data_IF_642026890681
#
_entry.id   IF_642026890681
#
_cell.length_a   1.000
_cell.length_b   1.000
_cell.length_c   1.000
_cell.angle_alpha   90.00
_cell.angle_beta   90.00
_cell.angle_gamma   90.00
#
_symmetry.space_group_name_H-M   'P 1'
#
loop_
_entity.id
_entity.type
_entity.pdbx_description
1 polymer ?
#
# COMPACT_ATOMS: atom_id res chain seq x y z
N UNK A 1 -32.51 -29.16 -7.60
CA UNK A 1 -33.10 -27.77 -8.25
C UNK A 1 -32.16 -26.96 -7.96
N UNK A 2 -31.56 -26.19 -9.25
CA UNK A 2 -30.31 -25.21 -8.89
C UNK A 2 -30.62 -24.12 -8.54
N UNK A 3 -29.77 -23.55 -7.89
CA UNK A 3 -29.84 -21.83 -8.02
C UNK A 3 -30.74 -21.03 -7.51
N UNK A 4 -30.17 -20.20 -6.82
CA UNK A 4 -30.69 -19.10 -6.84
C UNK A 4 -29.50 -18.14 -5.83
N UNK A 5 -28.39 -17.49 -6.34
CA UNK A 5 -27.66 -16.16 -6.07
C UNK A 5 -28.13 -15.19 -6.65
N UNK A 6 -29.07 -14.50 -5.97
CA UNK A 6 -30.16 -13.04 -6.41
C UNK A 6 -28.85 -12.16 -7.42
N UNK A 7 -29.64 -12.23 -8.83
CA UNK A 7 -28.76 -10.95 -9.68
C UNK A 7 -29.30 -10.07 -9.61
N UNK A 8 -28.85 -8.44 -9.37
CA UNK A 8 -29.11 -7.41 -9.63
C UNK A 8 -29.27 -7.46 -11.26
N UNK A 9 -30.08 -6.08 -11.62
CA UNK A 9 -30.42 -5.95 -12.66
C UNK A 9 -29.26 -4.79 -13.18
N UNK A 10 -28.18 -4.70 -12.92
CA UNK A 10 -26.93 -4.21 -13.67
C UNK A 10 -25.73 -5.14 -13.62
N UNK A 11 -25.49 -5.22 -15.04
CA UNK A 11 -24.61 -6.27 -15.25
C UNK A 11 -23.17 -6.45 -14.72
N UNK A 12 -23.05 -5.76 -13.39
CA UNK A 12 -21.76 -4.94 -13.03
C UNK A 12 -21.85 -4.73 -11.75
N UNK A 13 -21.08 -5.74 -10.36
CA UNK A 13 -20.15 -5.85 -9.95
C UNK A 13 -19.83 -7.31 -8.90
N UNK A 14 -19.67 -8.17 -9.27
CA UNK A 14 -18.87 -9.27 -8.15
C UNK A 14 -17.65 -9.44 -8.34
N UNK A 15 -16.89 -8.81 -9.44
CA UNK A 15 -15.30 -9.22 -9.44
C UNK A 15 -14.54 -7.98 -9.17
N UNK A 16 -14.65 -7.00 -8.67
CA UNK A 16 -14.52 -6.16 -8.54
C UNK A 16 -14.10 -6.19 -6.71
N UNK A 17 -15.41 -5.96 -6.06
CA UNK A 17 -15.37 -5.81 -4.86
C UNK A 17 -14.47 -6.90 -4.21
N UNK A 18 -14.43 -8.45 -4.70
CA UNK A 18 -13.57 -9.19 -4.12
C UNK A 18 -11.87 -8.69 -4.94
N UNK A 19 -11.66 -8.24 -5.24
CA UNK A 19 -10.24 -7.87 -5.45
C UNK A 19 -9.79 -6.64 -4.51
N UNK A 20 -10.51 -5.72 -4.31
CA UNK A 20 -10.57 -4.43 -3.82
C UNK A 20 -10.36 -4.94 -2.50
N UNK A 21 -11.26 -5.95 -1.57
CA UNK A 21 -11.56 -6.53 -0.39
C UNK A 21 -9.94 -7.31 0.23
N UNK A 22 -9.48 -7.96 -1.09
CA UNK A 22 -8.26 -8.78 -1.16
C UNK A 22 -7.02 -7.54 -0.53
N UNK A 23 -6.99 -6.77 -1.45
CA UNK A 23 -6.38 -5.92 -1.61
C UNK A 23 -5.99 -4.99 -0.19
N UNK A 24 -7.57 -4.66 0.45
CA UNK A 24 -7.69 -3.80 2.20
C UNK A 24 -7.15 -4.75 3.05
N UNK A 25 -7.23 -6.12 2.45
CA UNK A 25 -6.21 -7.56 3.34
C UNK A 25 -4.83 -7.10 3.71
N UNK A 26 -4.07 -6.83 2.72
CA UNK A 26 -2.45 -7.24 2.56
C UNK A 26 -2.27 -5.53 3.20
N UNK A 27 -3.10 -4.12 3.37
CA UNK A 27 -3.09 -3.42 3.93
C UNK A 27 -2.81 -3.31 5.40
N UNK A 28 -4.31 -4.21 6.05
CA UNK A 28 -4.66 -4.30 7.49
C UNK A 28 -3.85 -5.39 7.84
N UNK A 29 -2.44 -4.96 8.31
CA UNK A 29 -1.93 -5.99 9.03
C UNK A 29 -0.33 -6.54 8.28
N UNK A 30 -0.08 -7.80 8.39
CA UNK A 30 1.38 -8.69 7.62
C UNK A 30 1.11 -8.01 5.86
N UNK A 31 2.35 -7.56 5.54
CA UNK A 31 2.32 -6.74 4.30
C UNK A 31 2.12 -8.07 3.01
N UNK A 32 2.55 -9.32 3.72
CA UNK A 32 2.63 -10.08 2.96
C UNK A 32 1.48 -11.38 3.16
N UNK A 33 1.45 -12.06 2.15
CA UNK A 33 0.49 -13.45 2.54
C UNK A 33 0.59 -14.71 1.31
N UNK A 34 0.16 -15.84 1.20
CA UNK A 34 0.29 -16.63 0.62
C UNK A 34 -1.41 -16.77 -0.05
N UNK A 35 -1.50 -17.64 -1.30
CA UNK A 35 -2.53 -17.69 -1.98
C UNK A 35 -3.91 -18.82 -1.22
N UNK A 36 -3.14 -19.23 0.14
CA UNK A 36 -4.18 -19.96 1.21
C UNK A 36 -4.41 -18.99 1.63
N UNK A 37 -3.67 -18.57 2.69
CA UNK A 37 -4.38 -17.57 3.82
C UNK A 37 -5.20 -16.05 3.13
N UNK A 38 -4.71 -15.99 1.60
CA UNK A 38 -6.33 -15.47 1.14
C UNK A 38 -7.76 -16.04 0.85
N UNK A 39 -7.38 -17.49 0.78
CA UNK A 39 -8.55 -18.44 0.58
C UNK A 39 -8.98 -18.47 1.67
N UNK A 40 -8.27 -19.00 3.13
CA UNK A 40 -9.40 -18.95 3.93
C UNK A 40 -9.57 -17.74 4.77
N UNK A 41 -9.37 -16.65 4.47
CA UNK A 41 -9.67 -15.16 5.30
C UNK A 41 -11.01 -15.13 3.98
N UNK A 42 -11.33 -15.13 2.63
CA UNK A 42 -12.39 -15.23 1.89
C UNK A 42 -13.35 -16.43 2.04
N UNK A 43 -13.09 -17.24 2.20
CA UNK A 43 -13.61 -18.58 2.17
C UNK A 43 -13.76 -19.31 1.08
N UNK A 44 -12.67 -19.03 -0.27
CA UNK A 44 -12.61 -19.43 -1.43
C UNK A 44 -11.57 -20.13 -1.52
N UNK A 45 -11.99 -21.19 -2.52
CA UNK A 45 -10.99 -22.30 -2.93
C UNK A 45 -9.25 -21.49 -3.26
N UNK A 46 -8.16 -22.34 -2.90
CA UNK A 46 -7.20 -21.61 -3.12
C UNK A 46 -6.52 -21.57 -4.89
N UNK A 47 -7.48 -22.83 -5.70
CA UNK A 47 -7.33 -22.30 -6.79
C UNK A 47 -8.12 -20.62 -6.99
N UNK A 48 -8.74 -20.29 -7.00
CA UNK A 48 -9.53 -19.30 -6.97
C UNK A 48 -8.74 -18.32 -6.54
N UNK A 49 -8.36 -18.01 -5.36
CA UNK A 49 -7.47 -17.13 -5.16
C UNK A 49 -6.18 -16.97 -5.71
N UNK A 50 -5.27 -18.04 -5.62
CA UNK A 50 -4.34 -17.92 -6.91
C UNK A 50 -4.61 -17.42 -8.24
N UNK A 51 -5.72 -17.81 -8.48
CA UNK A 51 -5.95 -16.68 -9.78
C UNK A 51 -6.06 -15.36 -9.84
N UNK A 52 -6.89 -15.00 -8.59
CA UNK A 52 -7.17 -13.76 -8.34
C UNK A 52 -5.71 -12.83 -8.30
N UNK A 53 -5.07 -13.55 -7.52
CA UNK A 53 -3.77 -12.70 -6.77
C UNK A 53 -3.11 -12.98 -8.65
N UNK A 54 -2.86 -13.71 -9.22
CA UNK A 54 -1.96 -13.39 -10.30
C UNK A 54 -2.15 -12.20 -11.29
N UNK A 55 -4.05 -12.40 -11.17
CA UNK A 55 -4.31 -11.09 -12.26
C UNK A 55 -4.07 -9.65 -11.83
N UNK A 56 -4.10 -9.86 -10.14
CA UNK A 56 -3.53 -8.77 -9.69
C UNK A 56 -2.24 -8.15 -9.50
N UNK A 57 -1.43 -9.37 -10.14
CA UNK A 57 -0.28 -9.02 -10.92
C UNK A 57 0.16 -8.49 -11.62
N UNK A 58 -0.88 -9.11 -12.74
CA UNK A 58 -0.42 -9.02 -14.40
C UNK A 58 -1.12 -7.85 -14.28
N UNK A 59 -1.93 -6.77 -13.50
CA UNK A 59 -2.70 -5.13 -13.44
C UNK A 59 -1.37 -4.53 -12.36
N UNK A 60 -0.39 -5.38 -12.08
CA UNK A 60 1.03 -4.47 -11.57
C UNK A 60 0.95 -3.90 -10.05
N UNK A 61 -0.58 -4.26 -9.34
CA UNK A 61 -1.15 -4.34 -8.01
C UNK A 61 -0.17 -4.66 -6.60
N UNK A 62 -0.01 -6.27 -7.26
CA UNK A 62 0.91 -7.22 -6.27
C UNK A 62 2.36 -8.13 -6.79
N UNK A 63 3.10 -7.95 -6.27
CA UNK A 63 4.53 -8.95 -6.87
C UNK A 63 4.35 -10.16 -6.04
N UNK A 64 5.27 -11.41 -6.36
CA UNK A 64 5.16 -12.49 -5.96
C UNK A 64 6.96 -12.95 -5.84
N UNK A 65 6.69 -13.93 -4.75
CA UNK A 65 8.23 -14.59 -4.76
C UNK A 65 7.65 -15.87 -4.58
N UNK A 66 8.32 -16.93 -5.64
CA UNK A 66 8.77 -18.59 -5.01
C UNK A 66 9.74 -18.57 -3.86
N UNK A 67 9.39 -19.07 -2.76
CA UNK A 67 10.31 -19.37 -1.61
C UNK A 67 10.31 -21.08 -1.65
N UNK A 68 10.83 -21.33 -2.63
CA UNK A 68 11.15 -22.91 -2.65
C UNK A 68 9.87 -23.43 -3.65
N UNK A 69 10.01 -24.86 -3.39
CA UNK A 69 9.42 -25.30 -4.51
C UNK A 69 7.76 -25.35 -4.45
N UNK A 70 6.98 -25.05 -3.63
CA UNK A 70 5.38 -25.12 -2.79
C UNK A 70 5.03 -23.38 -2.53
N UNK A 71 5.98 -23.04 -2.12
CA UNK A 71 5.72 -21.34 -1.29
C UNK A 71 5.58 -20.22 -2.24
N UNK A 72 4.26 -19.73 -2.48
CA UNK A 72 4.72 -18.34 -2.79
C UNK A 72 3.51 -17.21 -2.00
N UNK A 73 4.39 -16.35 -1.93
CA UNK A 73 4.46 -15.18 -1.18
C UNK A 73 3.64 -14.04 -2.04
N UNK A 74 2.75 -13.17 -1.59
CA UNK A 74 2.43 -11.91 -2.33
C UNK A 74 2.80 -10.90 -1.60
N UNK A 75 3.01 -9.56 -1.71
CA UNK A 75 3.35 -8.27 -1.32
C UNK A 75 2.92 -6.86 -2.43
N UNK A 76 2.51 -6.14 -1.70
CA UNK A 76 1.82 -4.74 -2.61
C UNK A 76 3.25 -4.75 -3.14
N UNK A 77 3.04 -4.52 -4.62
CA UNK A 77 3.77 -3.34 -5.11
C UNK A 77 3.99 -1.94 -4.54
N UNK A 78 4.76 -1.47 -3.59
CA UNK A 78 4.30 -0.16 -3.28
C UNK A 78 5.03 0.45 -5.28
N UNK A 79 4.32 1.02 -5.18
CA UNK A 79 4.61 2.37 -5.96
C UNK A 79 5.46 3.25 -5.40
N UNK A 80 6.58 2.47 -4.97
CA UNK A 80 7.72 3.47 -4.91
C UNK A 80 8.15 4.21 -5.70
N UNK A 81 7.97 3.72 -6.75
CA UNK A 81 7.63 4.76 -8.24
C UNK A 81 6.33 5.65 -8.12
N UNK A 82 5.66 6.79 -6.65
CA UNK A 82 4.99 7.39 -7.06
C UNK A 82 5.83 8.04 -8.08
N UNK A 83 5.54 7.79 -9.43
CA UNK A 83 5.82 8.76 -10.69
C UNK A 83 5.93 10.34 -9.89
N UNK A 84 6.59 11.27 -9.50
CA UNK A 84 6.72 12.37 -8.60
C UNK A 84 4.85 12.51 -9.02
N UNK A 85 4.12 12.17 -7.85
CA UNK A 85 2.61 12.85 -7.91
C UNK A 85 3.15 14.52 -8.20
N UNK A 86 2.47 14.88 -8.99
CA UNK A 86 3.84 16.35 -9.61
C UNK A 86 3.47 17.59 -8.43
N UNK A 87 4.70 17.28 -7.60
CA UNK A 87 4.43 18.01 -6.52
C UNK A 87 3.90 18.95 -7.28
N UNK A 88 2.76 19.79 -6.78
CA UNK A 88 2.31 21.07 -7.01
C UNK A 88 3.26 22.20 -6.99
N UNK A 89 3.98 22.71 -7.71
CA UNK A 89 5.59 23.63 -7.56
C UNK A 89 4.87 24.77 -6.32
N UNK A 90 3.43 25.02 -6.15
CA UNK A 90 2.84 25.56 -6.09
C UNK A 90 2.48 25.58 -4.88
N UNK A 91 3.19 24.09 -4.30
CA UNK A 91 2.36 24.10 -2.73
C UNK A 91 3.00 24.62 -1.57
N UNK A 92 1.66 25.05 -0.53
CA UNK A 92 2.43 26.28 0.07
C UNK A 92 3.33 25.18 1.09
N UNK A 93 3.06 24.06 1.53
CA UNK A 93 3.92 23.47 2.28
C UNK A 93 5.60 23.25 1.76
N UNK A 94 6.39 23.82 0.19
CA UNK A 94 7.63 24.12 -0.25
C UNK A 94 7.99 25.35 -0.08
N UNK A 95 6.37 26.04 -0.69
CA UNK A 95 6.75 27.52 -1.23
C UNK A 95 6.92 28.06 0.12
N UNK A 96 6.66 27.47 1.61
CA UNK A 96 7.57 28.63 2.51
C UNK A 96 8.67 29.06 3.00
N UNK A 97 8.40 30.02 3.43
CA UNK A 97 10.05 31.07 3.35
C UNK A 97 11.04 30.13 4.19
N UNK A 98 12.14 29.52 3.71
CA UNK A 98 13.19 28.44 4.06
C UNK A 98 13.81 29.43 5.01
N UNK A 99 14.15 29.09 6.20
CA UNK A 99 15.00 29.94 7.18
C UNK A 99 16.09 29.05 6.40
N UNK A 100 17.13 29.67 5.72
CA UNK A 100 18.84 29.67 6.23
C UNK A 100 19.79 30.07 7.07
N UNK A 101 19.99 29.19 7.89
CA UNK A 101 20.67 29.61 9.06
C UNK A 101 22.15 29.86 8.19
N UNK A 102 22.43 31.19 8.38
CA UNK A 102 24.01 31.82 7.37
C UNK A 102 25.46 31.30 8.44
N UNK A 103 25.01 30.59 9.57
CA UNK A 103 26.30 30.00 10.53
C UNK A 103 25.63 28.87 10.79
N UNK A 104 26.74 27.47 10.65
CA UNK A 104 26.84 26.64 10.83
C UNK A 104 27.13 26.52 12.55
N UNK A 105 25.77 26.01 13.23
CA UNK A 105 25.92 26.00 14.44
C UNK A 105 26.97 24.63 14.91
N UNK A 106 28.08 24.62 15.83
CA UNK A 106 29.08 23.66 16.21
C UNK A 106 27.95 22.37 16.93
N UNK A 107 27.88 21.20 16.54
CA UNK A 107 27.29 20.13 17.62
C UNK A 107 27.38 20.13 18.81
N UNK A 108 27.79 20.81 19.50
CA UNK A 108 27.85 20.98 21.32
C UNK A 108 26.97 22.03 21.69
N UNK A 109 26.98 23.09 20.85
CA UNK A 109 26.21 24.27 20.87
C UNK A 109 24.60 24.39 20.10
N UNK A 110 24.29 23.46 19.85
CA UNK A 110 23.03 22.98 19.44
C UNK A 110 21.42 22.97 20.41
N UNK A 111 22.08 22.79 21.73
CA UNK A 111 21.25 22.50 23.11
C UNK A 111 20.82 23.86 23.21
N UNK A 112 21.36 24.31 23.32
CA UNK A 112 21.58 25.75 23.94
C UNK A 112 20.52 26.90 22.68
N UNK A 113 20.94 26.82 21.38
CA UNK A 113 19.98 26.94 20.27
C UNK A 113 18.12 26.29 20.55
N UNK A 114 18.30 25.15 20.81
CA UNK A 114 16.89 24.78 20.72
C UNK A 114 16.63 25.02 21.99
N UNK A 115 17.19 24.50 23.12
CA UNK A 115 16.31 24.46 24.62
C UNK A 115 17.04 25.62 25.60
N UNK A 116 17.10 27.36 24.51
CA UNK A 116 17.85 28.01 25.37
C UNK A 116 16.60 28.79 25.71
N UNK A 117 16.46 29.44 26.90
CA UNK A 117 15.14 30.48 26.92
C UNK A 117 15.22 31.39 25.68
N UNK A 118 14.32 31.38 25.20
CA UNK A 118 13.96 32.58 24.14
C UNK A 118 13.29 34.11 25.34
N UNK A 119 14.26 34.61 25.70
CA UNK A 119 14.25 35.95 26.27
C UNK A 119 12.89 36.66 25.52
N UNK A 120 11.64 37.05 26.03
CA UNK A 120 10.77 37.85 25.40
C UNK A 120 10.85 39.43 25.31
#
# INVERSE_FOLDING_TARGET
MSGNTERDESGQFESELGNEDIMSYFAEGRPFHTAQEVADRFGIDRSTAYRRLSRLEDEGRLEKISLGSRTVVWWYTADTATAPDEVESDDPLFSAPKFSVDEPVDEDEIDDVLYGEIEG
#
